data_IF_164832161193
#
_entry.id   IF_164832161193
#
_cell.length_a   1.000
_cell.length_b   1.000
_cell.length_c   1.000
_cell.angle_alpha   90.00
_cell.angle_beta   90.00
_cell.angle_gamma   90.00
#
_symmetry.space_group_name_H-M   'P 1'
#
loop_
_entity.id
_entity.type
_entity.pdbx_description
1 polymer ?
#
# COMPACT_ATOMS: atom_id res chain seq x y z
N UNK A 1 -41.20 45.41 -38.77
CA UNK A 1 -40.47 43.61 -39.15
C UNK A 1 -39.22 43.37 -37.74
N UNK A 2 -39.24 44.60 -36.68
CA UNK A 2 -37.89 44.50 -35.85
C UNK A 2 -38.22 43.79 -34.53
N UNK A 3 -39.65 43.93 -34.15
CA UNK A 3 -40.11 43.77 -32.65
C UNK A 3 -39.96 42.18 -32.61
N UNK A 4 -40.89 41.40 -33.47
CA UNK A 4 -40.93 39.82 -33.46
C UNK A 4 -39.93 38.87 -32.92
N UNK A 5 -38.83 39.31 -33.46
CA UNK A 5 -37.34 38.75 -33.25
C UNK A 5 -36.71 38.92 -31.74
N UNK A 6 -36.97 39.78 -30.90
CA UNK A 6 -36.57 39.97 -29.88
C UNK A 6 -37.51 38.90 -28.90
N UNK A 7 -38.78 38.70 -29.04
CA UNK A 7 -39.93 38.27 -28.28
C UNK A 7 -39.56 37.09 -28.06
N UNK A 8 -39.55 36.24 -29.28
CA UNK A 8 -38.91 34.51 -29.52
C UNK A 8 -37.34 34.45 -28.74
N UNK A 9 -36.85 35.22 -28.62
CA UNK A 9 -35.12 35.57 -27.91
C UNK A 9 -35.30 35.45 -26.89
N UNK A 10 -36.00 36.09 -26.26
CA UNK A 10 -36.76 36.11 -24.81
C UNK A 10 -37.52 34.94 -24.15
N UNK A 11 -38.47 34.45 -24.68
CA UNK A 11 -39.28 33.13 -24.43
C UNK A 11 -38.16 31.80 -24.65
N UNK A 12 -37.62 32.15 -25.33
CA UNK A 12 -36.29 30.98 -25.26
C UNK A 12 -35.48 30.64 -24.79
N UNK A 13 -34.35 32.30 -24.05
CA UNK A 13 -33.92 32.41 -23.18
C UNK A 13 -34.56 32.21 -21.45
N UNK A 14 -35.99 32.16 -21.36
CA UNK A 14 -36.97 31.84 -20.07
C UNK A 14 -36.78 30.53 -20.26
N UNK A 15 -37.06 30.09 -20.97
CA UNK A 15 -37.23 28.51 -21.42
C UNK A 15 -35.87 27.64 -20.93
N UNK A 16 -34.78 28.01 -21.48
CA UNK A 16 -33.43 27.78 -21.16
C UNK A 16 -33.43 28.00 -19.22
N UNK A 17 -33.30 29.28 -18.66
CA UNK A 17 -33.02 29.36 -17.77
C UNK A 17 -34.16 28.43 -16.58
N UNK A 18 -35.38 28.12 -17.12
CA UNK A 18 -36.15 27.47 -16.25
C UNK A 18 -35.80 25.88 -16.37
N UNK A 19 -35.47 25.37 -16.96
CA UNK A 19 -35.04 24.04 -17.59
C UNK A 19 -33.55 23.97 -16.66
N UNK A 20 -32.67 25.27 -16.54
CA UNK A 20 -31.63 24.93 -15.86
C UNK A 20 -31.61 24.55 -14.26
N UNK A 21 -32.74 25.50 -13.67
CA UNK A 21 -33.24 25.50 -12.48
C UNK A 21 -34.29 24.22 -12.43
N UNK A 22 -34.95 23.45 -12.44
CA UNK A 22 -35.37 22.27 -12.85
C UNK A 22 -34.04 21.21 -12.57
N UNK A 23 -33.17 21.14 -13.63
CA UNK A 23 -31.82 20.37 -13.61
C UNK A 23 -31.04 20.61 -12.06
N UNK A 24 -30.94 21.62 -11.59
CA UNK A 24 -30.30 21.77 -10.49
C UNK A 24 -30.78 21.13 -8.79
N UNK A 25 -32.44 21.46 -9.06
CA UNK A 25 -32.84 21.42 -7.58
C UNK A 25 -33.11 19.38 -8.10
N UNK A 26 -33.30 18.79 -9.25
CA UNK A 26 -33.00 17.34 -9.11
C UNK A 26 -31.48 16.83 -9.21
N UNK A 27 -30.46 17.50 -9.26
CA UNK A 27 -29.02 17.09 -8.61
C UNK A 27 -28.84 17.44 -7.48
N UNK A 28 -30.23 18.38 -6.73
CA UNK A 28 -29.62 18.55 -5.60
C UNK A 28 -30.38 17.66 -4.73
N UNK A 29 -31.32 17.40 -5.30
CA UNK A 29 -32.58 15.59 -4.55
C UNK A 29 -31.79 14.55 -4.65
N UNK A 30 -30.79 14.35 -5.60
CA UNK A 30 -29.83 13.03 -5.36
C UNK A 30 -28.68 12.73 -4.19
N UNK A 31 -28.04 14.15 -4.32
CA UNK A 31 -27.13 14.26 -3.42
C UNK A 31 -28.07 14.31 -2.01
N UNK A 32 -28.85 13.41 -1.17
CA UNK A 32 -29.38 12.74 0.15
C UNK A 32 -29.17 11.35 0.02
N UNK A 33 -28.24 10.62 -0.69
CA UNK A 33 -27.61 9.33 -0.40
C UNK A 33 -27.97 9.63 1.22
N UNK A 34 -28.92 8.57 1.94
CA UNK A 34 -28.84 8.23 3.41
C UNK A 34 -27.35 7.38 3.66
N UNK A 35 -26.56 8.52 4.51
CA UNK A 35 -25.15 7.98 4.29
C UNK A 35 -25.62 7.21 6.02
N UNK A 36 -25.97 5.88 5.72
CA UNK A 36 -25.51 4.66 6.68
C UNK A 36 -24.37 4.76 7.59
N UNK A 37 -24.88 5.10 8.77
CA UNK A 37 -23.94 5.04 9.76
C UNK A 37 -23.00 3.93 9.95
N UNK A 38 -21.36 3.61 9.09
CA UNK A 38 -20.45 2.87 9.27
C UNK A 38 -20.63 2.27 10.74
N UNK A 39 -20.81 1.35 11.06
CA UNK A 39 -19.99 0.73 12.46
C UNK A 39 -18.62 0.65 12.31
N UNK A 40 -18.03 1.61 13.22
CA UNK A 40 -16.02 1.42 12.84
C UNK A 40 -15.56 0.69 13.55
N UNK A 41 -16.58 -0.53 14.06
CA UNK A 41 -15.77 -1.62 14.85
C UNK A 41 -15.85 -2.82 14.07
N UNK A 42 -16.37 -3.16 13.21
CA UNK A 42 -16.44 -4.07 11.88
C UNK A 42 -14.98 -3.82 10.85
N UNK A 43 -14.08 -4.92 10.88
CA UNK A 43 -13.02 -4.83 9.98
C UNK A 43 -13.68 -4.13 8.46
N UNK A 44 -12.59 -3.24 8.53
CA UNK A 44 -12.44 -2.62 6.92
C UNK A 44 -12.31 -3.83 5.80
N UNK A 45 -13.52 -4.19 4.88
CA UNK A 45 -13.45 -5.47 4.04
C UNK A 45 -11.90 -5.15 3.15
N UNK A 46 -11.31 -6.33 2.55
CA UNK A 46 -10.49 -6.15 1.21
C UNK A 46 -11.43 -5.68 0.18
N UNK A 47 -10.84 -5.25 -0.52
CA UNK A 47 -11.02 -4.31 -1.58
C UNK A 47 -10.48 -5.26 -3.24
N UNK A 48 -11.62 -5.49 -3.87
CA UNK A 48 -11.26 -6.02 -5.43
C UNK A 48 -10.75 -4.76 -6.61
N UNK A 49 -9.82 -3.95 -6.33
CA UNK A 49 -9.35 -3.19 -6.66
C UNK A 49 -7.75 -3.13 -6.85
N UNK A 50 -7.24 -2.22 -7.52
CA UNK A 50 -5.93 -1.60 -7.45
C UNK A 50 -5.96 -0.37 -7.85
N UNK A 51 -4.87 0.43 -7.51
CA UNK A 51 -4.82 2.25 -7.48
C UNK A 51 -3.10 2.27 -8.30
N UNK A 52 -2.89 1.70 -9.33
CA UNK A 52 -1.61 1.95 -10.39
C UNK A 52 -0.85 2.94 -10.27
N UNK A 53 -0.07 3.65 -9.53
CA UNK A 53 0.49 4.73 -9.43
C UNK A 53 1.93 5.11 -9.96
N UNK A 54 2.28 5.81 -11.08
CA UNK A 54 3.63 6.23 -11.65
C UNK A 54 4.47 6.49 -10.21
N UNK A 55 3.94 7.27 -9.42
CA UNK A 55 4.99 7.72 -8.33
C UNK A 55 5.58 6.58 -7.19
N UNK A 56 4.19 5.12 -7.03
CA UNK A 56 5.02 4.60 -6.14
C UNK A 56 5.60 3.19 -7.16
N UNK A 57 5.28 2.91 -8.46
CA UNK A 57 6.05 2.05 -9.33
C UNK A 57 6.24 0.84 -8.47
N UNK A 58 5.24 -0.09 -8.10
CA UNK A 58 4.94 -0.97 -6.95
C UNK A 58 5.87 -2.27 -7.86
N UNK A 59 6.01 -2.77 -8.48
CA UNK A 59 6.68 -3.77 -9.19
C UNK A 59 7.89 -3.52 -9.49
N UNK A 60 8.93 -4.29 -9.11
CA UNK A 60 10.32 -4.64 -9.44
C UNK A 60 10.90 -5.22 -10.12
N UNK A 61 11.62 -5.96 -11.27
CA UNK A 61 12.02 -7.33 -11.36
C UNK A 61 13.58 -7.18 -11.83
N UNK A 62 13.99 -8.25 -11.83
CA UNK A 62 14.91 -8.50 -12.18
C UNK A 62 15.27 -9.59 -14.04
N UNK A 63 14.81 -9.15 -15.08
CA UNK A 63 14.69 -10.04 -16.03
C UNK A 63 15.78 -11.18 -16.39
N UNK A 64 17.11 -10.67 -16.22
CA UNK A 64 18.25 -11.89 -16.31
C UNK A 64 18.28 -12.95 -15.09
N UNK A 65 17.83 -12.73 -13.74
CA UNK A 65 17.50 -14.29 -12.98
C UNK A 65 16.01 -14.33 -12.40
N UNK A 66 14.83 -13.65 -13.86
CA UNK A 66 13.60 -13.97 -13.71
C UNK A 66 13.10 -13.79 -11.54
N UNK A 67 13.75 -12.89 -11.35
CA UNK A 67 13.21 -12.68 -10.19
C UNK A 67 11.98 -11.58 -9.97
N UNK A 68 10.93 -11.48 -9.74
CA UNK A 68 10.29 -10.18 -9.56
C UNK A 68 9.70 -9.90 -7.59
N UNK A 69 9.40 -8.83 -7.65
CA UNK A 69 9.07 -8.33 -6.28
C UNK A 69 8.26 -7.07 -6.27
N UNK A 70 7.25 -7.14 -5.37
CA UNK A 70 6.24 -6.09 -4.78
C UNK A 70 6.81 -5.32 -3.71
N UNK A 71 7.18 -4.08 -3.86
CA UNK A 71 7.61 -3.12 -3.46
C UNK A 71 6.57 -2.81 -2.37
N UNK A 72 6.42 -2.83 -1.50
CA UNK A 72 5.23 -2.24 -0.05
C UNK A 72 5.94 -1.37 0.38
N UNK A 73 5.27 -0.11 1.11
CA UNK A 73 6.13 0.64 1.70
C UNK A 73 5.90 -0.02 3.43
N UNK A 74 7.26 0.51 3.90
CA UNK A 74 8.07 0.08 5.64
C UNK A 74 8.06 -1.85 5.33
N UNK A 75 8.10 -2.59 4.25
CA UNK A 75 7.94 -3.77 4.43
C UNK A 75 9.48 -4.40 4.02
N UNK A 76 10.34 -3.23 4.08
CA UNK A 76 11.75 -3.82 3.75
C UNK A 76 12.09 -3.34 2.65
N UNK A 77 11.04 -2.16 1.56
CA UNK A 77 11.03 -1.92 0.59
C UNK A 77 11.97 -0.95 -0.04
N UNK A 78 12.58 0.09 0.65
CA UNK A 78 14.09 0.62 0.51
C UNK A 78 15.51 -0.08 0.45
N UNK A 79 15.43 -1.40 1.17
CA UNK A 79 16.22 -2.87 0.48
C UNK A 79 16.08 -3.01 -0.41
N UNK A 80 14.79 -3.95 -0.35
CA UNK A 80 14.36 -4.67 -1.87
C UNK A 80 15.07 -3.64 -3.06
N UNK A 81 14.48 -2.66 -3.26
CA UNK A 81 15.11 -1.65 -4.39
C UNK A 81 16.65 -1.69 -4.64
N UNK A 82 17.53 -1.80 -3.13
CA UNK A 82 19.05 -1.45 -3.48
C UNK A 82 19.22 -3.15 -3.82
N UNK A 83 19.08 -4.17 -3.26
CA UNK A 83 19.12 -5.44 -3.53
C UNK A 83 18.68 -5.38 -5.23
N UNK A 84 17.14 -5.27 -5.79
CA UNK A 84 17.34 -5.76 -7.25
C UNK A 84 17.96 -4.45 -8.28
N UNK A 85 18.55 -3.41 -7.64
CA UNK A 85 19.39 -2.24 -8.31
C UNK A 85 20.59 -3.25 -8.28
N UNK A 86 21.45 -4.24 -7.38
CA UNK A 86 22.44 -4.93 -7.72
C UNK A 86 22.21 -6.31 -8.36
N UNK A 87 20.98 -6.80 -8.63
CA UNK A 87 20.85 -7.64 -9.61
C UNK A 87 21.13 -6.96 -10.80
N UNK A 88 20.34 -6.48 -11.18
CA UNK A 88 20.18 -5.56 -12.61
C UNK A 88 21.46 -4.93 -13.28
N UNK A 89 22.69 -4.81 -11.90
CA UNK A 89 23.91 -4.12 -12.18
C UNK A 89 24.56 -4.75 -13.07
N UNK A 90 25.31 -4.10 -14.11
CA UNK A 90 26.25 -4.87 -14.66
C UNK A 90 27.48 -5.20 -13.82
N UNK A 91 28.46 -5.77 -13.79
CA UNK A 91 29.48 -6.37 -13.26
C UNK A 91 29.80 -4.91 -14.11
N UNK A 92 30.66 -4.47 -13.15
CA UNK A 92 31.50 -2.99 -13.36
C UNK A 92 33.03 -3.53 -13.68
N UNK A 93 33.71 -3.19 -14.47
CA UNK A 93 35.28 -3.43 -15.02
C UNK A 93 35.83 -3.57 -13.40
N UNK A 94 35.80 -2.42 -12.09
CA UNK A 94 36.28 -2.76 -11.30
C UNK A 94 35.96 -4.43 -10.60
N UNK A 95 35.29 -4.99 -10.58
CA UNK A 95 35.02 -6.12 -10.13
C UNK A 95 33.86 -6.13 -9.06
N UNK A 96 33.77 -5.45 -8.92
CA UNK A 96 32.94 -4.79 -7.49
C UNK A 96 30.92 -4.76 -7.94
N UNK A 97 29.87 -5.26 -6.89
CA UNK A 97 28.67 -5.24 -7.41
C UNK A 97 28.22 -3.95 -6.68
N UNK A 98 27.42 -3.36 -6.85
CA UNK A 98 27.22 -2.00 -7.01
C UNK A 98 25.67 -2.64 -5.64
N UNK A 99 25.95 -1.67 -4.36
CA UNK A 99 24.45 -1.52 -3.55
C UNK A 99 23.81 -0.32 -3.65
N UNK A 100 23.66 0.54 -4.22
CA UNK A 100 22.48 1.61 -4.57
C UNK A 100 21.36 1.85 -4.74
N UNK A 101 21.33 3.02 -4.88
CA UNK A 101 19.77 3.46 -5.79
C UNK A 101 19.66 3.16 -6.85
N UNK A 102 19.34 2.84 -7.87
CA UNK A 102 19.46 2.62 -9.53
C UNK A 102 18.08 3.46 -9.96
N UNK A 103 17.73 4.37 -9.33
CA UNK A 103 16.24 4.99 -10.24
C UNK A 103 15.58 4.19 -10.01
N UNK A 104 14.65 4.92 -11.52
CA UNK A 104 13.35 3.98 -11.26
C UNK A 104 13.36 2.95 -12.29
N UNK A 105 14.75 2.75 -12.64
CA UNK A 105 15.10 1.26 -13.72
C UNK A 105 14.52 0.18 -13.49
N UNK A 106 14.08 -0.62 -14.10
CA UNK A 106 13.50 -1.93 -14.30
C UNK A 106 12.44 -1.61 -13.17
N UNK A 107 11.27 -0.94 -12.65
CA UNK A 107 10.44 -0.79 -12.02
C UNK A 107 9.20 -0.78 -12.58
N UNK A 108 7.84 -1.17 -12.37
CA UNK A 108 7.00 -0.94 -13.58
C UNK A 108 5.37 -0.50 -12.36
N UNK A 109 4.52 -0.17 -13.11
CA UNK A 109 3.28 0.54 -12.31
C UNK A 109 2.31 -0.77 -12.05
N UNK A 110 2.30 -1.48 -12.75
CA UNK A 110 1.31 -2.65 -12.92
C UNK A 110 2.21 -4.13 -13.05
N UNK A 111 1.26 -5.33 -13.02
CA UNK A 111 1.89 -6.15 -13.49
C UNK A 111 1.58 -6.73 -14.55
N UNK A 112 0.57 -6.01 -15.76
CA UNK A 112 0.49 -5.71 -16.79
C UNK A 112 1.64 -4.89 -17.65
N UNK A 113 2.19 -3.99 -16.87
CA UNK A 113 3.28 -3.21 -17.44
C UNK A 113 4.36 -3.72 -17.36
N UNK A 114 4.98 -4.74 -16.31
CA UNK A 114 6.24 -5.79 -15.98
C UNK A 114 5.64 -6.41 -17.13
N UNK A 115 5.10 -7.44 -17.50
CA UNK A 115 4.83 -8.24 -18.40
C UNK A 115 4.90 -7.67 -20.18
N UNK A 116 4.46 -6.78 -20.37
CA UNK A 116 4.54 -6.31 -21.85
C UNK A 116 6.40 -6.05 -21.71
N UNK A 117 6.59 -5.11 -21.09
CA UNK A 117 7.65 -5.10 -21.16
C UNK A 117 8.76 -5.87 -20.86
N UNK A 118 8.81 -6.94 -20.53
CA UNK A 118 9.50 -8.43 -20.39
C UNK A 118 9.36 -9.05 -21.03
N UNK A 119 8.21 -8.75 -22.36
CA UNK A 119 7.73 -9.33 -23.54
C UNK A 119 7.12 -10.54 -23.51
N UNK A 120 6.19 -10.73 -22.44
CA UNK A 120 5.54 -11.49 -22.06
C UNK A 120 3.83 -11.08 -22.17
N UNK A 121 3.10 -11.96 -22.97
CA UNK A 121 1.83 -11.61 -23.32
C UNK A 121 0.90 -11.92 -22.34
N UNK A 122 1.10 -12.09 -21.27
CA UNK A 122 -0.22 -12.48 -20.23
C UNK A 122 0.26 -12.81 -18.44
N UNK A 123 -0.43 -12.11 -17.47
CA UNK A 123 0.39 -12.00 -16.21
C UNK A 123 0.47 -13.39 -15.40
N UNK A 124 -0.62 -14.13 -16.13
CA UNK A 124 -0.34 -15.62 -15.28
C UNK A 124 0.98 -16.26 -15.93
N UNK A 125 1.07 -15.96 -17.04
CA UNK A 125 3.03 -16.24 -17.79
C UNK A 125 3.66 -15.66 -16.79
N UNK A 126 3.57 -14.31 -16.40
CA UNK A 126 4.58 -13.56 -15.79
C UNK A 126 4.88 -14.29 -14.42
N UNK A 127 4.12 -14.97 -13.80
CA UNK A 127 4.36 -15.61 -12.18
C UNK A 127 4.96 -17.14 -12.72
N UNK A 128 4.26 -17.93 -13.87
CA UNK A 128 4.61 -18.97 -14.57
C UNK A 128 6.83 -18.89 -14.89
N UNK A 129 6.83 -17.95 -15.18
CA UNK A 129 7.90 -17.41 -15.54
C UNK A 129 9.24 -16.98 -14.49
N UNK A 130 8.72 -15.94 -13.70
CA UNK A 130 9.29 -15.16 -12.83
C UNK A 130 9.03 -15.60 -11.41
N UNK A 131 10.02 -15.93 -10.74
CA UNK A 131 9.82 -15.80 -9.11
C UNK A 131 9.47 -14.64 -8.23
N UNK A 132 7.82 -14.23 -8.10
CA UNK A 132 7.56 -13.18 -7.46
C UNK A 132 7.29 -13.26 -6.09
N UNK A 133 8.18 -12.48 -5.47
CA UNK A 133 7.70 -12.74 -3.86
C UNK A 133 7.43 -11.09 -3.48
N UNK A 134 6.63 -11.68 -2.50
CA UNK A 134 5.95 -10.29 -1.51
C UNK A 134 6.64 -10.39 0.16
N UNK A 135 7.35 -9.27 0.24
CA UNK A 135 7.22 -8.94 1.48
C UNK A 135 6.56 -8.43 2.74
N UNK A 136 6.38 -8.56 3.59
CA UNK A 136 5.00 -9.03 3.83
C UNK A 136 5.79 -8.55 5.65
N UNK A 137 5.09 -7.55 6.68
CA UNK A 137 5.22 -7.13 7.79
C UNK A 137 4.10 -7.26 8.59
N UNK A 138 4.49 -7.81 10.08
CA UNK A 138 3.58 -7.14 10.88
C UNK A 138 2.59 -5.69 11.24
N UNK A 139 1.40 -6.06 11.38
CA UNK A 139 0.64 -4.94 10.97
C UNK A 139 0.70 -3.54 11.88
N UNK A 140 1.05 -4.03 12.93
CA UNK A 140 1.34 -2.92 14.18
C UNK A 140 3.06 -2.30 14.05
N UNK A 141 3.43 -3.91 13.55
CA UNK A 141 5.05 -2.69 13.37
C UNK A 141 4.84 -2.07 12.05
N UNK A 142 4.47 -2.51 10.94
CA UNK A 142 4.15 -1.51 9.88
C UNK A 142 3.79 0.03 10.20
N UNK A 143 2.69 0.20 10.55
CA UNK A 143 2.32 1.29 10.86
C UNK A 143 2.86 2.45 12.02
N UNK A 144 3.82 1.98 12.90
CA UNK A 144 4.11 2.58 13.68
C UNK A 144 5.75 2.52 12.82
N UNK A 145 6.20 2.17 12.53
CA UNK A 145 7.31 2.23 11.39
C UNK A 145 6.84 3.51 10.40
N UNK A 146 5.49 3.45 10.00
CA UNK A 146 5.36 4.57 9.08
C UNK A 146 5.12 5.76 9.47
N UNK A 147 4.40 5.46 10.94
CA UNK A 147 4.24 6.50 11.60
C UNK A 147 5.16 7.51 12.37
N UNK A 148 6.42 6.62 12.51
CA UNK A 148 7.42 7.32 13.24
C UNK A 148 8.20 7.88 12.34
N UNK A 149 8.65 7.54 10.85
CA UNK A 149 9.02 8.05 9.97
C UNK A 149 8.42 9.06 9.56
N UNK A 150 7.24 8.96 9.26
CA UNK A 150 6.91 10.29 8.08
C UNK A 150 5.99 11.06 9.13
N UNK A 151 5.34 10.79 10.43
CA UNK A 151 5.32 11.70 10.88
C UNK A 151 5.81 12.50 12.53
N UNK A 152 6.15 11.40 12.58
CA UNK A 152 7.01 11.69 14.21
C UNK A 152 8.46 12.40 13.92
N UNK A 153 9.10 11.91 12.76
CA UNK A 153 11.17 12.30 12.40
C UNK A 153 10.51 12.96 11.31
N UNK A 154 10.07 13.41 10.60
CA UNK A 154 9.45 14.06 9.21
C UNK A 154 10.75 13.75 8.48
N UNK A 155 11.34 12.43 8.10
CA UNK A 155 12.58 12.02 7.35
C UNK A 155 12.10 11.76 6.09
N UNK A 156 12.77 12.65 5.43
CA UNK A 156 12.75 13.09 4.44
C UNK A 156 11.41 13.39 3.34
N UNK A 157 10.86 14.17 4.33
CA UNK A 157 10.06 15.22 3.59
C UNK A 157 10.07 16.50 3.76
N UNK A 158 9.33 17.76 2.68
CA UNK A 158 10.14 18.80 2.21
C UNK A 158 8.94 19.71 3.37
N UNK A 159 9.27 21.10 3.75
CA UNK A 159 8.94 21.68 4.80
C UNK A 159 7.14 22.04 4.30
N UNK A 160 6.21 22.61 5.30
CA UNK A 160 5.21 21.32 5.34
C UNK A 160 4.03 21.07 4.56
N UNK A 161 4.69 19.83 3.93
CA UNK A 161 3.58 19.25 3.17
C UNK A 161 2.50 18.59 4.23
N UNK A 162 0.97 18.66 4.13
CA UNK A 162 0.15 18.16 4.84
C UNK A 162 -0.19 16.77 5.20
N UNK A 163 1.02 16.20 5.21
CA UNK A 163 0.84 14.42 5.64
C UNK A 163 0.75 14.26 6.85
N UNK A 164 0.16 13.22 7.11
CA UNK A 164 -0.27 12.54 8.72
C UNK A 164 -1.75 13.25 9.26
N UNK A 165 -2.33 13.87 7.85
CA UNK A 165 -3.77 14.63 8.45
C UNK A 165 -4.26 15.30 8.86
N UNK A 166 -3.01 16.12 8.92
CA UNK A 166 -3.02 17.05 10.18
C UNK A 166 -2.71 17.26 11.44
N UNK A 167 -2.45 15.75 11.91
CA UNK A 167 -2.14 15.09 12.98
C UNK A 167 -0.86 15.81 13.84
N UNK A 168 0.13 15.72 13.42
CA UNK A 168 1.41 15.83 13.74
C UNK A 168 2.00 14.87 14.14
N UNK A 169 2.46 14.80 15.63
CA UNK A 169 2.92 13.11 16.16
C UNK A 169 1.65 12.96 17.34
N UNK A 170 0.28 13.09 17.11
CA UNK A 170 -0.82 12.37 17.39
C UNK A 170 -1.33 10.94 16.68
N UNK A 171 -0.79 10.19 17.80
CA UNK A 171 -1.04 8.48 16.77
C UNK A 171 -2.62 8.15 16.94
N UNK A 172 -3.61 8.93 18.05
CA UNK A 172 -5.03 8.23 17.60
C UNK A 172 -5.63 9.51 16.92
N UNK A 173 -5.26 11.28 17.04
CA UNK A 173 -5.89 11.27 15.42
C UNK A 173 -5.78 10.48 14.10
N UNK A 174 -4.11 10.01 13.99
CA UNK A 174 -3.40 9.69 12.58
C UNK A 174 -4.34 8.53 12.30
N UNK A 175 -4.79 7.56 13.23
CA UNK A 175 -5.08 6.35 13.31
C UNK A 175 -6.96 6.22 12.88
N UNK A 176 -7.50 6.96 13.94
CA UNK A 176 -8.72 7.59 13.41
C UNK A 176 -8.59 8.77 11.67
N UNK A 177 -8.22 9.37 11.35
CA UNK A 177 -8.22 9.99 10.26
C UNK A 177 -7.80 8.58 8.98
N UNK A 178 -7.08 7.95 9.09
CA UNK A 178 -6.54 7.09 8.20
C UNK A 178 -8.07 5.67 8.41
N UNK A 179 -8.53 5.28 9.33
CA UNK A 179 -10.23 4.45 9.36
C UNK A 179 -11.21 5.25 8.57
N UNK A 180 -11.17 6.63 8.35
CA UNK A 180 -12.42 7.04 7.95
C UNK A 180 -12.17 7.27 6.21
N UNK A 181 -10.39 7.54 5.93
CA UNK A 181 -10.24 7.71 4.46
C UNK A 181 -10.07 6.50 4.18
N UNK A 182 -9.89 5.55 4.65
CA UNK A 182 -10.17 3.55 4.45
C UNK A 182 -11.74 3.47 4.14
N UNK A 183 -11.94 3.50 5.08
CA UNK A 183 -13.59 3.01 4.92
C UNK A 183 -14.22 4.13 3.55
N UNK A 184 -14.00 5.37 3.24
CA UNK A 184 -13.97 6.31 2.02
C UNK A 184 -13.46 6.13 0.37
N UNK A 185 -12.72 4.89 0.39
CA UNK A 185 -12.31 4.24 -0.06
C UNK A 185 -13.41 3.24 -0.88
N UNK A 186 -13.29 2.17 0.54
CA UNK A 186 -14.73 1.42 0.26
C UNK A 186 -16.02 1.46 -0.38
N UNK A 187 -16.54 2.68 0.03
CA UNK A 187 -17.39 3.33 -0.66
C UNK A 187 -17.15 3.77 -1.50
N UNK A 188 -16.09 3.79 -2.37
CA UNK A 188 -15.39 4.40 -3.85
C UNK A 188 -15.50 5.48 -3.99
N UNK A 189 -15.88 6.86 -2.52
CA UNK A 189 -16.40 8.14 -2.89
C UNK A 189 -14.12 9.04 -2.77
N UNK A 190 -13.57 8.07 -3.10
CA UNK A 190 -12.54 8.93 -2.99
C UNK A 190 -11.15 8.10 -3.44
N UNK A 191 -10.12 8.27 -3.99
CA UNK A 191 -9.15 7.46 -5.24
C UNK A 191 -8.15 7.95 -3.64
N UNK A 192 -7.21 6.80 -3.63
CA UNK A 192 -6.42 7.15 -2.67
C UNK A 192 -5.39 8.03 -2.47
N UNK A 193 -5.00 9.08 -1.21
CA UNK A 193 -3.84 9.22 -1.44
C UNK A 193 -2.75 8.85 -1.27
N UNK A 194 -1.70 8.84 -2.56
CA UNK A 194 -1.00 7.55 -3.23
C UNK A 194 0.14 7.89 -2.35
N UNK A 195 0.35 9.08 -1.35
CA UNK A 195 1.79 8.64 -0.40
C UNK A 195 1.08 7.91 0.90
N UNK A 196 -0.16 8.23 1.28
CA UNK A 196 -0.68 7.58 2.60
C UNK A 196 -0.84 5.82 1.91
N UNK A 197 -1.50 5.36 0.50
CA UNK A 197 -1.18 4.39 0.54
C UNK A 197 -0.37 3.41 0.49
N UNK A 198 0.69 3.83 0.05
CA UNK A 198 2.09 2.53 -0.11
C UNK A 198 2.77 2.95 1.11
N UNK A 199 2.38 3.93 2.33
CA UNK A 199 3.14 3.22 3.72
C UNK A 199 1.84 3.33 4.83
N UNK A 200 1.07 3.20 4.63
CA UNK A 200 -0.65 2.77 6.03
C UNK A 200 -1.65 1.95 5.55
N UNK A 201 -1.93 2.04 3.89
CA UNK A 201 -3.22 1.38 3.90
C UNK A 201 -2.72 -0.65 3.68
N UNK A 202 -3.63 -1.02 4.29
CA UNK A 202 -3.45 -2.66 4.19
C UNK A 202 -2.46 -2.83 3.29
N UNK A 203 -1.91 -4.19 3.58
CA UNK A 203 -0.71 -4.96 2.66
C UNK A 203 -1.56 -5.63 1.51
N UNK A 204 -2.61 -6.18 2.01
CA UNK A 204 -4.08 -7.12 1.27
C UNK A 204 -4.39 -5.71 0.05
N UNK A 205 -4.48 -4.80 0.47
CA UNK A 205 -4.93 -3.92 -1.11
C UNK A 205 -3.80 -3.42 -1.78
N UNK A 206 -2.23 -3.64 -1.94
CA UNK A 206 -1.33 -3.48 -2.47
C UNK A 206 -0.95 -4.66 -3.70
N UNK A 207 -0.31 -4.43 -4.75
CA UNK A 207 0.27 -5.40 -5.31
C UNK A 207 -0.39 -6.40 -6.16
N UNK A 208 -2.19 -6.15 -6.35
CA UNK A 208 -2.62 -6.78 -7.03
C UNK A 208 -3.37 -8.21 -6.16
N UNK A 209 -3.25 -7.88 -4.92
CA UNK A 209 -2.80 -8.97 -4.33
C UNK A 209 -4.41 -9.91 -4.10
N UNK A 210 -5.62 -9.22 -4.16
CA UNK A 210 -6.89 -9.93 -4.57
C UNK A 210 -7.12 -10.86 -5.70
N UNK A 211 -6.21 -10.19 -6.55
CA UNK A 211 -6.27 -11.50 -8.15
C UNK A 211 -5.01 -12.40 -8.13
N UNK A 212 -4.36 -12.27 -7.56
CA UNK A 212 -2.45 -13.05 -7.18
C UNK A 212 -2.20 -13.75 -6.16
N UNK A 213 -2.95 -13.79 -4.47
CA UNK A 213 -2.66 -14.19 -3.72
C UNK A 213 -2.07 -15.65 -3.39
N UNK A 214 -2.61 -16.01 -4.76
CA UNK A 214 -2.01 -17.46 -4.65
C UNK A 214 -0.64 -18.01 -5.35
N UNK A 215 0.05 -16.59 -6.23
CA UNK A 215 1.21 -16.63 -7.35
C UNK A 215 2.22 -16.20 -6.66
N UNK A 216 2.03 -15.17 -5.22
CA UNK A 216 3.02 -14.72 -4.73
C UNK A 216 3.45 -15.84 -3.60
N UNK A 217 5.19 -15.69 -3.38
CA UNK A 217 5.95 -15.92 -2.88
C UNK A 217 6.27 -15.13 -1.54
N UNK A 218 5.20 -15.60 0.03
CA UNK A 218 5.48 -14.50 1.20
C UNK A 218 6.50 -14.55 1.87
N UNK A 219 7.54 -13.63 2.12
CA UNK A 219 8.47 -13.52 2.89
C UNK A 219 8.24 -12.56 4.04
N UNK A 220 8.06 -13.16 5.60
CA UNK A 220 7.35 -12.28 6.43
C UNK A 220 8.96 -11.82 6.94
N UNK A 221 9.07 -10.48 6.67
CA UNK A 221 9.70 -9.54 7.46
C UNK A 221 9.84 -9.12 9.27
N UNK A 222 10.57 -9.85 9.77
CA UNK A 222 10.70 -9.60 11.65
C UNK A 222 10.72 -8.36 11.98
N UNK A 223 10.95 -7.95 13.44
CA UNK A 223 10.81 -6.95 14.27
C UNK A 223 11.91 -6.85 15.14
N UNK A 224 12.26 -8.55 15.24
CA UNK A 224 13.49 -8.86 15.97
C UNK A 224 14.35 -9.99 15.05
N UNK A 225 15.53 -10.40 14.93
CA UNK A 225 16.16 -11.55 14.95
C UNK A 225 16.33 -11.53 13.28
N UNK A 226 16.15 -10.37 12.63
CA UNK A 226 16.34 -9.94 11.01
C UNK A 226 17.46 -11.07 10.28
N UNK A 227 18.57 -11.90 11.15
CA UNK A 227 19.13 -12.84 10.66
C UNK A 227 18.87 -13.67 9.73
N UNK A 228 17.78 -14.56 10.41
CA UNK A 228 16.62 -15.82 9.37
C UNK A 228 16.27 -15.24 7.89
N UNK A 229 15.68 -14.00 8.46
CA UNK A 229 14.93 -12.97 7.28
C UNK A 229 15.91 -13.07 6.07
N UNK A 230 17.04 -12.66 6.55
CA UNK A 230 18.27 -12.28 5.53
C UNK A 230 19.12 -13.60 4.64
N UNK A 231 18.67 -14.74 5.78
CA UNK A 231 18.83 -16.06 4.96
C UNK A 231 18.27 -16.46 4.12
N UNK A 232 16.75 -16.19 4.47
CA UNK A 232 16.01 -16.80 3.53
C UNK A 232 16.22 -16.01 2.29
N UNK A 233 15.92 -14.26 1.88
CA UNK A 233 16.57 -13.68 0.91
C UNK A 233 17.47 -14.12 -0.09
N UNK A 234 18.64 -14.42 0.95
CA UNK A 234 19.83 -14.92 0.26
C UNK A 234 19.42 -16.15 -0.45
N UNK A 235 18.68 -17.22 0.57
CA UNK A 235 18.30 -18.58 -0.27
C UNK A 235 17.33 -18.64 -1.25
N UNK A 236 16.26 -17.39 -1.33
CA UNK A 236 15.31 -17.47 -2.51
C UNK A 236 16.40 -16.61 -4.34
N UNK A 237 17.40 -15.96 -3.24
CA UNK A 237 18.18 -15.39 -4.59
C UNK A 237 18.92 -16.83 -5.54
N UNK A 238 19.50 -17.60 -4.47
CA UNK A 238 20.33 -18.73 -4.72
C UNK A 238 19.12 -19.96 -5.70
N UNK A 239 18.24 -20.23 -5.50
CA UNK A 239 16.91 -20.72 -5.89
C UNK A 239 16.76 -19.93 -7.67
N UNK A 240 16.79 -19.11 -7.53
CA UNK A 240 16.76 -18.13 -9.32
C UNK A 240 18.10 -17.83 -9.29
N UNK A 241 19.41 -18.32 -9.12
CA UNK A 241 20.71 -19.12 -10.03
C UNK A 241 21.27 -17.46 -9.83
N UNK A 242 20.84 -16.59 -8.57
CA UNK A 242 22.07 -15.75 -8.72
C UNK A 242 23.17 -15.86 -8.18
N UNK A 243 24.44 -15.61 -8.79
CA UNK A 243 25.83 -16.18 -8.15
C UNK A 243 26.09 -15.89 -6.89
N UNK A 244 27.02 -17.24 -6.70
CA UNK A 244 27.20 -17.47 -4.39
C UNK A 244 27.92 -16.03 -4.59
N UNK A 245 29.12 -15.00 -5.14
CA UNK A 245 29.63 -14.07 -5.33
C UNK A 245 28.46 -12.83 -4.93
N UNK A 246 27.70 -13.00 -5.96
CA UNK A 246 26.75 -12.14 -5.90
C UNK A 246 25.59 -11.85 -4.50
N UNK A 247 25.40 -12.98 -3.99
CA UNK A 247 24.38 -13.36 -3.15
C UNK A 247 25.13 -13.03 -1.71
N UNK A 248 26.92 -13.24 -1.47
CA UNK A 248 27.47 -13.05 -0.50
C UNK A 248 27.43 -11.56 -0.63
N UNK A 249 28.20 -10.88 -1.44
CA UNK A 249 27.83 -9.17 -1.54
C UNK A 249 26.55 -8.41 -0.95
N UNK A 250 24.86 -9.19 -1.69
CA UNK A 250 23.99 -8.39 -0.97
C UNK A 250 23.65 -9.10 0.54
N UNK A 251 23.96 -10.00 1.09
CA UNK A 251 24.08 -10.31 2.37
C UNK A 251 24.38 -9.84 3.14
N UNK A 252 26.18 -9.40 2.49
CA UNK A 252 27.00 -8.69 3.67
C UNK A 252 26.07 -7.15 3.33
N UNK A 253 25.99 -6.59 2.72
CA UNK A 253 25.05 -5.61 2.38
C UNK A 253 24.04 -5.02 2.94
N UNK A 254 23.36 -6.30 3.20
CA UNK A 254 21.50 -6.37 3.89
C UNK A 254 21.69 -6.18 5.31
N UNK A 255 22.92 -7.01 5.73
CA UNK A 255 23.19 -6.90 7.42
C UNK A 255 23.99 -5.38 7.94
N UNK A 256 25.39 -4.71 7.26
CA UNK A 256 25.17 -3.27 7.95
C UNK A 256 24.93 -2.44 7.13
N UNK A 257 23.57 -2.55 6.61
CA UNK A 257 23.33 -1.03 5.75
C UNK A 257 22.11 -0.63 7.07
N UNK A 258 22.14 0.12 7.42
CA UNK A 258 21.70 1.45 8.18
C UNK A 258 20.57 1.87 6.68
N UNK A 259 19.09 1.63 6.76
CA UNK A 259 18.35 2.34 5.72
C UNK A 259 18.01 3.83 6.74
N UNK A 260 18.15 4.74 6.20
CA UNK A 260 18.27 6.17 6.58
C UNK A 260 16.58 6.36 7.48
N UNK A 261 15.68 5.32 7.06
CA UNK A 261 14.14 5.22 7.31
C UNK A 261 14.14 4.04 8.54
N UNK A 262 15.10 4.16 9.03
CA UNK A 262 15.10 2.62 10.11
C UNK A 262 14.98 3.40 11.31
N UNK A 263 13.51 2.96 11.87
CA UNK A 263 13.10 3.61 13.19
C UNK A 263 12.89 3.16 14.46
N UNK A 264 13.20 1.69 13.58
CA UNK A 264 12.85 0.44 14.78
C UNK A 264 13.89 0.56 16.62
N UNK A 265 15.19 1.23 15.95
CA UNK A 265 15.99 1.27 16.96
C UNK A 265 16.10 2.40 18.20
N UNK A 266 15.13 3.66 17.88
CA UNK A 266 15.08 4.53 18.57
C UNK A 266 14.11 4.52 19.71
N UNK A 267 14.63 4.71 20.96
CA UNK A 267 13.56 4.77 22.54
C UNK A 267 12.22 5.21 21.83
N UNK A 268 11.85 6.19 21.16
CA UNK A 268 10.22 6.95 20.82
C UNK A 268 9.78 5.93 20.19
N UNK A 269 10.55 4.99 19.13
CA UNK A 269 9.50 3.98 18.68
C UNK A 269 8.61 2.88 19.12
N UNK A 270 9.55 2.34 20.30
CA UNK A 270 9.34 1.39 21.49
C UNK A 270 7.51 2.54 22.33
N UNK A 271 8.32 3.77 22.30
CA UNK A 271 7.77 4.45 23.46
C UNK A 271 5.67 4.21 22.62
N UNK A 272 6.19 4.27 21.03
CA UNK A 272 4.58 4.73 20.60
C UNK A 272 4.09 3.32 20.50
N UNK A 273 4.75 2.13 20.08
CA UNK A 273 4.50 1.29 19.95
C UNK A 273 3.80 0.46 21.89
N UNK A 274 4.88 0.72 22.86
CA UNK A 274 3.68 0.51 23.92
C UNK A 274 2.53 1.46 24.12
N UNK A 275 2.57 2.55 24.38
CA UNK A 275 1.64 3.40 24.31
C UNK A 275 0.35 3.02 23.29
N UNK A 276 0.42 2.69 22.18
CA UNK A 276 -0.84 1.65 20.96
C UNK A 276 -0.97 0.50 22.19
N UNK A 277 -0.51 -0.28 22.46
CA UNK A 277 -0.42 -1.69 23.24
C UNK A 277 -1.11 -1.65 24.35
N UNK A 278 -0.94 -0.49 25.48
CA UNK A 278 -1.48 0.27 26.68
C UNK A 278 -2.76 0.98 26.19
N UNK A 279 -3.25 1.18 25.05
CA UNK A 279 -4.48 1.83 24.55
C UNK A 279 -5.15 0.89 23.64
N UNK A 280 -6.30 0.33 24.78
CA UNK A 280 -6.81 -0.94 23.68
C UNK A 280 -8.23 -0.67 22.97
N UNK A 281 -9.01 0.83 22.89
CA UNK A 281 -9.50 1.11 22.39
C UNK A 281 -9.06 1.71 20.81
N UNK A 282 -7.73 1.68 21.11
CA UNK A 282 -6.81 2.22 19.87
C UNK A 282 -6.38 1.26 19.21
N UNK A 283 -6.24 0.40 20.07
CA UNK A 283 -4.99 -1.15 19.05
C UNK A 283 -6.09 -1.64 18.47
N UNK A 284 -7.38 -1.96 19.27
CA UNK A 284 -8.96 -2.13 18.37
C UNK A 284 -8.63 -1.64 17.23
N UNK A 285 -9.16 -0.41 16.76
CA UNK A 285 -8.84 0.22 15.70
C UNK A 285 -8.01 -0.20 14.91
N UNK A 286 -6.41 -0.71 15.10
CA UNK A 286 -5.80 -0.87 14.44
C UNK A 286 -5.63 -2.08 14.07
N UNK A 287 -6.29 -3.22 14.66
CA UNK A 287 -7.24 -4.74 14.52
C UNK A 287 -7.87 -4.72 13.66
N UNK A 288 -8.99 -3.79 13.55
CA UNK A 288 -9.77 -3.65 12.03
C UNK A 288 -9.31 -2.94 11.05
N UNK A 289 -8.60 -2.14 11.11
CA UNK A 289 -7.85 -1.91 9.64
C UNK A 289 -7.12 -2.73 9.28
N UNK A 290 -6.34 -3.26 10.22
CA UNK A 290 -5.60 -4.29 9.15
C UNK A 290 -5.95 -5.70 9.28
N UNK A 291 -7.03 -6.27 9.57
CA UNK A 291 -7.77 -7.59 10.21
C UNK A 291 -7.41 -8.26 8.93
N UNK A 292 -7.66 -8.26 8.03
CA UNK A 292 -7.46 -8.92 7.04
C UNK A 292 -5.75 -9.27 6.13
N UNK A 293 -4.54 -8.30 7.13
CA UNK A 293 -3.51 -8.77 6.54
C UNK A 293 -2.80 -9.93 7.83
N UNK A 294 -3.88 -9.32 8.65
CA UNK A 294 -3.09 -11.07 10.36
C UNK A 294 -3.82 -12.44 9.57
N UNK A 295 -4.97 -12.05 8.95
CA UNK A 295 -5.13 -13.47 8.67
C UNK A 295 -4.68 -13.85 7.60
N UNK A 296 -4.81 -13.69 6.12
CA UNK A 296 -4.24 -13.46 5.07
C UNK A 296 -2.77 -13.78 4.93
N UNK A 297 -1.69 -13.33 5.79
CA UNK A 297 -0.30 -13.69 6.06
C UNK A 297 -0.14 -14.25 7.17
N UNK A 298 -0.48 -14.48 7.86
CA UNK A 298 -0.92 -15.88 9.12
C UNK A 298 0.37 -14.75 10.43
N UNK A 299 -0.43 -13.69 10.48
CA UNK A 299 0.22 -12.68 11.48
C UNK A 299 -0.76 -13.26 12.91
N UNK A 300 -0.18 -13.11 14.18
CA UNK A 300 -1.10 -12.83 15.51
C UNK A 300 -1.54 -12.06 15.62
N UNK A 301 -2.76 -11.93 16.18
CA UNK A 301 -3.37 -11.21 16.59
C UNK A 301 -3.10 -10.45 17.95
N UNK A 302 -3.47 -9.43 18.24
CA UNK A 302 -2.74 -8.63 19.79
C UNK A 302 -3.90 -9.21 20.55
N UNK A 303 -3.40 -9.69 21.81
CA UNK A 303 -4.30 -10.46 22.66
C UNK A 303 -5.84 -9.59 22.92
N UNK A 304 -5.61 -8.68 23.07
CA UNK A 304 -6.68 -7.08 23.16
C UNK A 304 -7.53 -7.04 22.00
N UNK A 305 -7.67 -7.55 21.00
CA UNK A 305 -7.93 -7.74 20.06
C UNK A 305 -8.96 -8.60 19.55
N UNK A 306 -10.20 -8.89 20.46
CA UNK A 306 -11.43 -9.56 19.97
C UNK A 306 -12.15 -9.17 19.41
N UNK A 307 -12.27 -8.88 18.42
CA UNK A 307 -13.23 -8.96 17.50
C UNK A 307 -13.96 -10.30 17.24
N UNK A 308 -15.50 -10.25 17.88
CA UNK A 308 -16.26 -11.13 17.87
C UNK A 308 -16.88 -11.49 16.30
N UNK A 309 -16.73 -12.74 16.60
CA UNK A 309 -17.44 -13.66 15.53
C UNK A 309 -19.02 -12.66 15.16
N UNK A 310 -19.48 -12.52 16.03
CA UNK A 310 -20.95 -11.42 15.99
C UNK A 310 -20.54 -10.66 14.78
N UNK A 311 -19.98 -9.84 14.78
CA UNK A 311 -19.35 -8.62 13.98
C UNK A 311 -19.17 -9.20 12.32
N UNK A 312 -19.20 -10.55 12.08
CA UNK A 312 -18.77 -10.71 10.33
C UNK A 312 -20.54 -11.43 10.32
N UNK A 313 -21.25 -10.92 11.20
CA UNK A 313 -22.99 -11.43 10.56
C UNK A 313 -23.25 -10.57 9.55
N UNK A 314 -22.49 -10.69 8.35
CA UNK A 314 -22.67 -10.20 6.82
C UNK A 314 -22.53 -11.97 5.86
N UNK A 315 -23.49 -12.43 5.94
CA UNK A 315 -23.56 -13.77 5.33
C UNK A 315 -22.84 -13.96 4.27
N UNK A 316 -21.88 -14.76 3.56
CA UNK A 316 -21.54 -14.94 2.47
C UNK A 316 -22.29 -14.54 1.24
N UNK A 317 -23.59 -14.57 1.16
CA UNK A 317 -24.55 -14.39 0.29
C UNK A 317 -24.55 -12.74 -0.80
N UNK A 318 -23.86 -11.64 0.19
CA UNK A 318 -23.96 -10.66 -0.65
C UNK A 318 -22.74 -9.83 -1.04
N UNK A 319 -21.81 -10.67 -1.65
CA UNK A 319 -20.57 -10.15 -1.94
C UNK A 319 -20.22 -10.57 -3.28
N UNK A 320 -20.90 -11.08 -3.82
CA UNK A 320 -20.88 -11.74 -5.71
C UNK A 320 -21.19 -10.82 -6.52
N UNK A 321 -22.11 -9.32 -5.68
CA UNK A 321 -21.88 -8.25 -6.90
C UNK A 321 -21.96 -6.90 -6.17
N UNK A 322 -20.98 -6.54 -6.57
CA UNK A 322 -19.97 -4.92 -7.02
C UNK A 322 -18.57 -5.22 -7.10
#
# INVERSE_FOLDING_TARGET
>A
MFKRKHLLLFIFLFIILSNQETTAKKQQKKIQSVDEAIDLSIPIPMIKKSFPNKMKLEYMASPKYKLGTCLVGKNFSSMLIRIFCSLNAKYNESKDYIFNYCERAFRYISLEGMAKKNKIKRVTNLFKRYDMFMVVRNPVDRLISGFMQICYYRTHLKKPEGYCYGCGKNLECFIDKLQHELWSVVKENIIPAQFNDFHFYPQTWQCQYYKHKNDYNYIKYPSSKKGKFYNTIAHHLAQSHVPTSQIGFINKKMRITKTKHATVEKNATREYKTALYNNVPLLKKVCTIFYYDYIEFGYDFPKECNITKNSLGITASNITSF
#
